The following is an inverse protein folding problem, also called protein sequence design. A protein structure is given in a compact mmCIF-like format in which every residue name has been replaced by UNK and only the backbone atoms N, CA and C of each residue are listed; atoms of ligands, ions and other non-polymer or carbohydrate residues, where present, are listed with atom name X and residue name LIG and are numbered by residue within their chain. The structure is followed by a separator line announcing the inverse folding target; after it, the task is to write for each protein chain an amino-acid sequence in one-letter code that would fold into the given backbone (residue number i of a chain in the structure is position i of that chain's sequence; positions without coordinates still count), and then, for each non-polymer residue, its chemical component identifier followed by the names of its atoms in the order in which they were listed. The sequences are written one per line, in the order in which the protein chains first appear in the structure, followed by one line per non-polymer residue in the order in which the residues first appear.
data_IF_013699956300
#
_entry.id   IF_013699956300
#
_cell.length_a   1.000
_cell.length_b   1.000
_cell.length_c   1.000
_cell.angle_alpha   90.00
_cell.angle_beta   90.00
_cell.angle_gamma   90.00
#
_symmetry.space_group_name_H-M   'P 1'
#
loop_
_entity.id
_entity.type
_entity.pdbx_description
1 polymer ?
#
# COMPACT_ATOMS: atom_id res chain seq x y z
N UNK A 1 -7.90 6.69 -30.85
CA UNK A 1 -6.86 5.96 -30.45
C UNK A 1 -7.93 5.65 -28.98
N UNK A 2 -8.48 4.85 -28.63
CA UNK A 2 -9.59 4.41 -27.30
C UNK A 2 -8.45 3.89 -26.51
N UNK A 3 -7.74 4.71 -25.55
CA UNK A 3 -6.80 4.17 -24.32
C UNK A 3 -7.78 3.22 -23.58
N UNK A 4 -6.94 1.66 -23.61
CA UNK A 4 -7.75 0.97 -22.80
C UNK A 4 -8.39 1.29 -21.49
N UNK A 5 -8.80 0.90 -20.41
CA UNK A 5 -9.31 1.57 -19.29
C UNK A 5 -8.23 0.70 -18.10
N UNK A 6 -7.54 2.16 -17.41
CA UNK A 6 -6.47 1.40 -16.67
C UNK A 6 -6.83 0.22 -16.82
N UNK A 7 -5.91 -1.04 -15.80
CA UNK A 7 -6.04 -1.97 -15.38
C UNK A 7 -6.60 -1.72 -13.80
N UNK A 8 -7.70 -2.50 -13.77
CA UNK A 8 -8.55 -2.44 -12.18
C UNK A 8 -7.54 -3.01 -11.19
N UNK A 9 -6.73 -2.19 -10.12
CA UNK A 9 -6.63 -2.66 -9.08
C UNK A 9 -6.87 -4.12 -8.90
N UNK A 10 -6.09 -5.22 -8.57
CA UNK A 10 -6.28 -6.47 -8.54
C UNK A 10 -6.57 -6.78 -6.58
N UNK A 11 -5.76 -6.27 -6.25
CA UNK A 11 -5.69 -5.54 -4.92
C UNK A 11 -5.33 -4.96 -3.78
N UNK A 12 -6.13 -4.80 -2.86
CA UNK A 12 -5.50 -3.84 -1.88
C UNK A 12 -5.19 -4.04 -0.33
N UNK A 13 -4.05 -3.72 -0.16
CA UNK A 13 -3.26 -4.40 1.18
C UNK A 13 -3.07 -3.38 2.04
N UNK A 14 -3.67 -3.26 3.55
CA UNK A 14 -2.88 -2.43 4.62
C UNK A 14 -1.89 -3.12 5.35
N UNK A 15 -0.83 -1.96 5.25
CA UNK A 15 0.17 -2.64 6.12
C UNK A 15 0.16 -2.25 7.53
N UNK A 16 -0.74 -1.54 8.02
CA UNK A 16 -0.70 -1.54 9.41
C UNK A 16 -2.08 -0.83 9.72
N UNK A 17 -2.90 -1.58 9.60
CA UNK A 17 -4.77 -1.48 9.79
C UNK A 17 -4.68 -1.02 11.30
N UNK A 18 -4.42 -1.04 12.50
CA UNK A 18 -4.82 -1.09 13.83
C UNK A 18 -4.33 0.31 13.85
N UNK A 19 -3.46 1.26 13.25
CA UNK A 19 -3.41 2.42 12.92
C UNK A 19 -4.34 3.30 12.65
N UNK A 20 -4.91 2.51 11.81
CA UNK A 20 -6.13 2.62 10.77
C UNK A 20 -7.18 2.92 11.58
N UNK A 21 -7.67 1.44 11.69
CA UNK A 21 -9.01 1.43 12.65
C UNK A 21 -8.44 1.38 13.87
N UNK A 22 -8.63 2.07 14.56
CA UNK A 22 -7.84 2.43 16.12
C UNK A 22 -9.17 2.02 17.20
N UNK A 23 -10.43 2.29 16.44
CA UNK A 23 -11.40 2.05 17.33
C UNK A 23 -12.12 0.55 16.81
N UNK A 24 -11.52 -0.36 15.98
CA UNK A 24 -12.40 -0.99 15.52
C UNK A 24 -13.38 -1.01 15.10
N UNK A 25 -13.88 -0.20 14.58
CA UNK A 25 -15.31 -0.01 13.98
C UNK A 25 -15.71 0.60 12.12
N UNK A 26 -14.31 0.46 11.51
CA UNK A 26 -14.26 0.48 10.33
C UNK A 26 -14.77 -0.44 9.43
N UNK A 27 -15.83 -0.37 8.26
CA UNK A 27 -16.35 -1.32 7.40
C UNK A 27 -15.27 -1.38 6.57
N UNK A 28 -14.04 -2.42 6.24
CA UNK A 28 -14.03 -2.43 5.25
C UNK A 28 -14.28 -3.15 4.25
N UNK A 29 -15.59 -3.87 4.47
CA UNK A 29 -16.45 -4.48 3.47
C UNK A 29 -16.89 -2.99 2.31
N UNK A 30 -16.39 -2.04 2.66
CA UNK A 30 -16.90 -1.08 1.62
C UNK A 30 -15.81 -0.79 0.46
N UNK A 31 -14.92 -1.71 0.18
CA UNK A 31 -13.86 -1.56 -1.08
C UNK A 31 -14.04 -2.69 -1.40
N UNK A 32 -14.82 -3.72 -1.02
CA UNK A 32 -15.27 -5.09 -1.72
C UNK A 32 -15.64 -4.79 -3.20
N UNK A 33 -16.53 -3.73 -3.56
CA UNK A 33 -17.19 -3.24 -5.02
C UNK A 33 -16.10 -2.32 -5.68
N UNK A 34 -15.35 -1.92 -5.37
CA UNK A 34 -14.17 -1.00 -6.19
C UNK A 34 -12.64 -1.98 -6.21
N UNK A 35 -12.35 -3.03 -4.99
CA UNK A 35 -10.91 -3.44 -5.12
C UNK A 35 -10.94 -4.57 -3.93
N UNK A 36 -10.93 -5.90 -4.45
CA UNK A 36 -10.62 -7.17 -3.47
C UNK A 36 -9.81 -6.62 -1.70
N UNK A 37 -9.85 -6.53 -0.63
CA UNK A 37 -8.64 -6.25 0.40
C UNK A 37 -8.74 -7.41 0.84
N UNK A 38 -7.12 -8.00 0.68
CA UNK A 38 -6.07 -8.58 1.75
C UNK A 38 -5.18 -8.92 1.12
N UNK A 39 -4.00 -8.92 2.41
CA UNK A 39 -4.12 -9.52 3.32
C UNK A 39 -3.90 -7.82 4.26
N UNK A 40 -4.29 -7.76 5.72
CA UNK A 40 -4.40 -6.54 6.33
C UNK A 40 -3.49 -6.54 7.84
N UNK A 41 -2.74 -6.44 7.97
CA UNK A 41 -1.66 -6.91 9.08
C UNK A 41 -2.29 -5.47 10.27
N UNK A 42 -2.42 -5.99 11.10
CA UNK A 42 -2.66 -5.33 12.30
C UNK A 42 -1.45 -4.48 13.34
N UNK A 43 -0.40 -4.83 13.09
CA UNK A 43 0.97 -4.09 13.64
C UNK A 43 1.88 -2.97 12.74
N UNK A 44 2.26 -2.34 13.28
CA UNK A 44 3.43 -1.69 12.63
C UNK A 44 4.45 -2.77 12.30
N UNK A 45 5.18 -2.31 10.81
CA UNK A 45 6.01 -3.48 10.64
C UNK A 45 7.31 -3.02 11.77
N UNK A 46 8.10 -3.94 11.71
CA UNK A 46 8.76 -4.28 12.58
C UNK A 46 10.70 -3.66 12.24
N UNK A 47 10.64 -3.75 10.78
CA UNK A 47 11.78 -2.80 9.87
C UNK A 47 11.39 -3.07 8.65
N UNK A 48 12.18 -2.46 7.89
CA UNK A 48 12.23 -2.36 6.41
C UNK A 48 11.73 -3.76 5.78
N UNK A 49 12.64 -4.91 6.22
CA UNK A 49 12.38 -6.12 5.51
C UNK A 49 10.96 -6.81 5.68
N UNK A 50 10.64 -6.49 6.83
CA UNK A 50 9.16 -7.06 7.21
C UNK A 50 8.16 -6.01 6.58
N UNK A 51 8.28 -4.83 6.09
CA UNK A 51 7.40 -3.78 5.33
C UNK A 51 7.51 -4.40 3.98
N UNK A 52 8.87 -4.80 3.46
CA UNK A 52 8.72 -5.42 1.74
C UNK A 52 8.46 -6.76 1.93
N UNK A 53 8.25 -7.31 2.95
CA UNK A 53 7.49 -8.78 3.07
C UNK A 53 6.03 -8.65 3.30
N UNK A 54 5.12 -7.92 3.73
CA UNK A 54 3.84 -7.57 3.82
C UNK A 54 3.74 -6.67 2.20
N UNK A 55 4.18 -6.13 1.83
CA UNK A 55 4.19 -5.49 0.45
C UNK A 55 3.73 -6.71 -0.82
N UNK A 56 4.61 -7.71 -0.79
CA UNK A 56 4.40 -9.10 -1.38
C UNK A 56 3.37 -10.02 -1.32
N UNK A 57 2.68 -9.52 -0.10
CA UNK A 57 1.60 -11.04 0.11
C UNK A 57 0.26 -10.51 -0.79
N UNK A 58 -0.03 -11.32 -1.47
CA UNK A 58 -1.30 -11.37 -2.16
C UNK A 58 -1.24 -10.36 -3.19
N UNK A 59 0.21 -10.32 -4.04
CA UNK A 59 0.60 -9.48 -5.69
C UNK A 59 -0.14 -8.14 -5.51
N UNK A 60 -0.29 -7.11 -4.76
CA UNK A 60 -1.32 -6.15 -4.29
C UNK A 60 -0.94 -5.46 -5.58
N UNK A 61 -1.84 -4.50 -5.51
CA UNK A 61 -1.87 -3.18 -6.87
C UNK A 61 -2.00 -1.93 -5.57
N UNK A 62 -2.35 -1.86 -4.72
CA UNK A 62 -2.75 -0.79 -3.78
C UNK A 62 -1.80 -1.25 -2.66
N UNK A 63 -1.13 -0.60 -1.95
CA UNK A 63 -0.72 -0.48 -0.15
C UNK A 63 -1.24 0.57 -0.07
N UNK A 64 -2.00 0.43 1.02
CA UNK A 64 -2.60 1.49 2.36
C UNK A 64 -1.35 1.64 3.44
N UNK A 65 -0.87 2.62 4.18
CA UNK A 65 -0.36 3.08 5.45
C UNK A 65 -0.76 3.69 5.94
N UNK A 66 -0.50 3.74 7.60
CA UNK A 66 -0.92 4.81 8.51
C UNK A 66 0.28 4.91 9.53
N UNK A 67 1.02 6.10 8.66
CA UNK A 67 1.80 6.99 9.71
C UNK A 67 2.98 5.65 10.04
N UNK A 68 3.34 5.20 9.24
CA UNK A 68 5.14 4.24 9.40
C UNK A 68 5.80 5.09 8.38
N UNK A 69 6.88 5.17 8.47
CA UNK A 69 8.17 5.44 7.29
C UNK A 69 7.89 4.48 5.92
N UNK A 70 7.65 5.03 5.00
CA UNK A 70 7.85 4.73 3.81
C UNK A 70 9.28 4.64 2.91
N UNK A 71 10.57 4.24 3.34
CA UNK A 71 11.83 4.78 2.94
C UNK A 71 11.86 4.34 1.21
N UNK A 72 12.51 5.22 0.17
CA UNK A 72 12.88 4.67 -0.90
C UNK A 72 13.90 3.85 -1.31
N UNK A 73 14.46 2.99 0.26
CA UNK A 73 15.09 1.59 -0.09
C UNK A 73 13.99 0.56 0.13
N UNK A 74 12.80 0.82 0.49
CA UNK A 74 11.75 -0.46 0.52
C UNK A 74 10.57 -0.13 -0.78
N UNK A 75 10.82 1.70 -0.63
CA UNK A 75 9.76 1.61 -2.43
C UNK A 75 10.28 0.94 -3.49
N UNK A 76 11.67 0.69 -3.80
CA UNK A 76 12.52 0.10 -4.60
C UNK A 76 12.56 -1.74 -4.81
N UNK A 77 12.24 -2.45 -3.69
CA UNK A 77 11.96 -3.62 -3.66
C UNK A 77 10.42 -3.84 -3.30
N UNK A 78 9.48 -3.13 -3.43
CA UNK A 78 8.13 -3.38 -3.80
C UNK A 78 8.07 -4.17 -5.21
N UNK A 79 6.81 -5.35 -5.03
CA UNK A 79 6.16 -5.73 -6.48
C UNK A 79 6.24 -5.01 -7.10
N UNK A 80 6.52 -4.87 -8.98
CA UNK A 80 6.02 -4.22 -9.35
C UNK A 80 4.46 -4.02 -9.78
N UNK A 81 3.70 -4.95 -9.08
CA UNK A 81 2.59 -5.33 -9.25
C UNK A 81 2.08 -3.59 -8.64
N UNK A 82 2.50 -3.18 -7.60
CA UNK A 82 2.33 -2.42 -6.87
C UNK A 82 2.48 -0.89 -7.62
N UNK A 83 0.96 0.00 -7.97
CA UNK A 83 1.03 0.96 -8.58
C UNK A 83 0.75 2.11 -7.52
N UNK A 84 0.14 2.02 -6.88
CA UNK A 84 -0.06 3.17 -5.69
C UNK A 84 -0.17 2.74 -4.03
N UNK A 85 0.20 3.47 -3.80
CA UNK A 85 0.57 4.09 -2.04
C UNK A 85 -0.08 5.11 -1.45
N UNK A 86 -1.08 4.49 -0.66
CA UNK A 86 -2.09 5.57 0.23
C UNK A 86 -1.53 5.70 1.65
N UNK A 87 -1.73 6.98 1.97
CA UNK A 87 -1.30 7.22 3.65
C UNK A 87 -2.69 7.43 3.57
N UNK A 88 -3.03 6.57 4.66
CA UNK A 88 -4.52 7.06 5.21
C UNK A 88 -4.48 8.06 6.37
N UNK A 89 -4.12 9.49 5.93
CA UNK A 89 -3.62 10.91 6.91
C UNK A 89 -3.97 11.92 6.10
N UNK A 90 -3.93 13.11 6.58
CA UNK A 90 -4.12 14.72 6.48
C UNK A 90 -2.89 14.98 5.68
N UNK A 91 -1.59 14.32 5.88
CA UNK A 91 -0.09 14.31 5.00
C UNK A 91 0.44 12.86 4.66
N UNK A 92 1.86 13.21 3.91
CA UNK A 92 2.36 12.10 3.46
C UNK A 92 3.79 11.91 3.86
N UNK A 93 4.38 12.99 4.48
CA UNK A 93 5.83 13.30 4.36
C UNK A 93 6.61 12.03 5.15
N UNK A 94 5.68 11.00 4.92
CA UNK A 94 6.13 9.63 5.50
C UNK A 94 6.73 8.88 4.26
N UNK A 95 6.31 8.94 3.51
CA UNK A 95 6.43 8.19 2.28
C UNK A 95 7.58 9.27 1.33
N UNK A 96 8.71 8.49 0.85
CA UNK A 96 9.75 8.86 0.29
C UNK A 96 9.32 8.90 -1.56
N UNK A 97 8.61 10.44 -1.69
CA UNK A 97 8.27 10.77 -2.97
C UNK A 97 8.95 10.81 -4.44
N UNK A 98 10.25 10.92 -4.23
CA UNK A 98 11.36 10.63 -5.25
C UNK A 98 11.61 9.94 -5.96
N UNK A 99 11.59 8.50 -4.66
CA UNK A 99 11.98 7.04 -5.28
C UNK A 99 10.33 6.74 -5.92
N UNK A 100 8.98 7.41 -4.92
CA UNK A 100 7.99 6.68 -6.18
C UNK A 100 7.69 7.27 -7.22
N UNK A 101 8.24 9.02 -8.06
CA UNK A 101 8.35 9.31 -9.28
C UNK A 101 9.10 8.44 -10.17
N UNK A 102 10.32 7.88 -9.77
CA UNK A 102 11.11 7.07 -10.31
C UNK A 102 11.09 5.85 -10.09
N UNK A 103 10.15 4.83 -11.27
CA UNK A 103 10.41 3.94 -10.75
C UNK A 103 11.90 2.89 -11.40
N UNK A 104 12.20 1.94 -10.53
CA UNK A 104 13.66 1.29 -10.89
C UNK A 104 13.62 1.48 -12.53
N UNK A 105 14.77 2.04 -13.11
CA UNK A 105 14.90 1.64 -14.78
C UNK A 105 15.34 0.41 -14.57
N UNK A 106 14.50 -0.96 -14.77
CA UNK A 106 15.30 -1.63 -15.67
C UNK A 106 16.80 -1.62 -16.08
#
# INVERSE_FOLDING_TARGET
NIQSPPPVPESCVFLNVGRLDFDESLNFRAFEPVVPVAPKFVTDPSDEDDLVQRSMEGDPSILVTKEIPVPGSAIRRFPPSVNLIVEAGTGYNNIDLEAVKTPTSD
#
